data_IF_838747203553
#
_entry.id   IF_838747203553
#
_cell.length_a   1.000
_cell.length_b   1.000
_cell.length_c   1.000
_cell.angle_alpha   90.00
_cell.angle_beta   90.00
_cell.angle_gamma   90.00
#
_symmetry.space_group_name_H-M   'P 1'
#
loop_
_entity.id
_entity.type
_entity.pdbx_description
1 polymer ?
#
# COMPACT_ATOMS: atom_id res chain seq x y z
N UNK A 1 -4.42 -4.56 -41.75
CA UNK A 1 -4.51 -5.57 -40.95
C UNK A 1 -3.23 -6.63 -41.56
N UNK A 2 -3.22 -7.60 -40.69
CA UNK A 2 -2.10 -8.87 -41.62
C UNK A 2 -2.43 -9.77 -40.64
N UNK A 3 -3.54 -11.02 -41.57
CA UNK A 3 -4.00 -11.74 -41.30
C UNK A 3 -2.80 -13.30 -41.70
N UNK A 4 -2.17 -14.44 -41.11
CA UNK A 4 -1.56 -15.07 -41.68
C UNK A 4 -1.81 -16.38 -40.95
N UNK A 5 -1.60 -17.92 -41.46
CA UNK A 5 -2.23 -18.61 -40.84
C UNK A 5 -1.99 -18.80 -39.28
N UNK A 6 -0.82 -18.23 -38.88
CA UNK A 6 -0.19 -18.37 -37.38
C UNK A 6 0.21 -17.49 -36.61
N UNK A 7 -0.19 -16.09 -37.27
CA UNK A 7 -0.40 -14.59 -36.44
C UNK A 7 -1.01 -13.46 -37.01
N UNK A 8 -2.31 -13.17 -36.30
CA UNK A 8 -2.98 -12.24 -36.98
C UNK A 8 -2.43 -10.77 -35.95
N UNK A 9 -2.03 -9.72 -36.97
CA UNK A 9 -1.59 -8.40 -36.30
C UNK A 9 -2.50 -6.87 -36.71
N UNK A 10 -2.49 -6.02 -36.25
CA UNK A 10 -3.12 -5.06 -36.26
C UNK A 10 -1.69 -4.14 -36.29
N UNK A 11 -1.40 -3.61 -37.48
CA UNK A 11 -0.41 -2.39 -37.40
C UNK A 11 -0.97 -0.90 -37.55
N UNK A 12 -0.95 -0.49 -36.54
CA UNK A 12 -0.68 1.19 -35.98
C UNK A 12 -0.09 1.88 -36.53
N UNK A 13 0.00 2.96 -37.67
CA UNK A 13 0.71 3.85 -38.18
C UNK A 13 0.30 5.26 -37.83
N UNK A 14 1.65 6.20 -36.95
CA UNK A 14 1.19 7.37 -36.60
C UNK A 14 1.48 8.39 -37.71
N UNK A 15 0.25 8.84 -37.99
CA UNK A 15 0.46 10.41 -39.04
C UNK A 15 0.59 11.20 -38.24
N UNK A 16 1.67 11.63 -38.17
CA UNK A 16 2.46 12.77 -38.04
C UNK A 16 3.58 13.22 -38.73
N UNK A 17 3.81 14.41 -38.93
CA UNK A 17 4.22 14.64 -40.57
C UNK A 17 5.64 15.12 -40.34
N UNK A 18 6.62 13.73 -39.38
CA UNK A 18 7.74 13.69 -40.33
C UNK A 18 8.92 12.24 -39.39
N UNK A 19 7.87 11.14 -39.22
CA UNK A 19 8.14 10.00 -38.21
C UNK A 19 7.49 8.75 -39.08
N UNK A 20 7.53 7.82 -39.56
CA UNK A 20 6.83 6.85 -40.14
C UNK A 20 7.19 5.40 -38.35
N UNK A 21 6.31 6.46 -37.42
CA UNK A 21 6.63 5.16 -36.20
C UNK A 21 5.43 4.10 -36.71
N UNK A 22 5.62 2.76 -37.12
CA UNK A 22 4.36 1.83 -36.66
C UNK A 22 4.78 0.77 -35.71
N UNK A 23 3.40 0.42 -34.71
CA UNK A 23 3.73 0.05 -33.87
C UNK A 23 2.24 -1.21 -34.28
N UNK A 24 3.35 -2.93 -34.57
CA UNK A 24 2.23 -3.72 -34.17
C UNK A 24 1.43 -4.19 -33.41
N UNK A 25 0.27 -5.04 -33.15
CA UNK A 25 -0.04 -5.26 -31.78
C UNK A 25 -0.71 -6.67 -32.66
N UNK A 26 -0.11 -7.55 -31.96
CA UNK A 26 -0.27 -9.05 -31.75
C UNK A 26 -2.02 -9.28 -30.99
N UNK A 27 -2.89 -10.29 -32.10
CA UNK A 27 -4.49 -10.29 -31.71
C UNK A 27 -4.38 -12.24 -31.87
N UNK A 28 -5.04 -12.31 -30.52
CA UNK A 28 -5.11 -14.32 -30.03
C UNK A 28 -5.83 -14.53 -31.20
N UNK A 29 -5.95 -15.40 -31.34
CA UNK A 29 -6.49 -16.16 -32.23
C UNK A 29 -8.19 -16.82 -31.65
N UNK A 30 -8.86 -16.02 -32.31
CA UNK A 30 -10.26 -16.72 -31.94
C UNK A 30 -11.13 -15.03 -31.50
N UNK A 31 -9.96 -14.15 -31.41
CA UNK A 31 -10.72 -12.76 -30.95
C UNK A 31 -11.03 -11.98 -32.42
N UNK A 32 -12.42 -11.42 -32.36
CA UNK A 32 -13.33 -10.72 -32.92
C UNK A 32 -12.06 -9.19 -33.06
N UNK A 33 -12.17 -9.05 -34.08
CA UNK A 33 -11.50 -7.46 -34.52
C UNK A 33 -12.91 -6.57 -34.77
N UNK A 34 -12.22 -5.28 -33.91
CA UNK A 34 -13.74 -4.37 -33.52
C UNK A 34 -13.48 -3.55 -34.67
N UNK A 35 -12.19 -3.03 -35.50
CA UNK A 35 -11.75 -2.28 -36.25
C UNK A 35 -11.63 -2.24 -37.78
N UNK A 36 -11.69 -1.69 -38.45
CA UNK A 36 -11.38 -1.59 -39.88
C UNK A 36 -9.96 -1.57 -40.53
N UNK A 37 -10.16 -1.95 -41.70
CA UNK A 37 -8.57 -1.32 -42.46
C UNK A 37 -8.75 0.01 -42.72
N UNK A 38 -7.89 0.71 -42.27
CA UNK A 38 -8.06 2.40 -42.54
C UNK A 38 -8.27 3.36 -42.08
N UNK A 39 -9.01 2.71 -40.88
CA UNK A 39 -9.74 3.42 -39.57
C UNK A 39 -8.70 4.49 -38.94
N UNK A 40 -8.96 5.65 -38.34
CA UNK A 40 -8.80 6.24 -37.80
C UNK A 40 -9.11 6.21 -36.06
N UNK A 41 -8.26 5.77 -35.61
CA UNK A 41 -8.36 5.37 -34.16
C UNK A 41 -7.51 6.71 -33.16
N UNK A 42 -7.77 6.50 -31.75
CA UNK A 42 -7.22 7.29 -30.92
C UNK A 42 -6.35 6.21 -29.98
N UNK A 43 -5.51 6.65 -29.47
CA UNK A 43 -4.75 6.06 -28.64
C UNK A 43 -5.59 5.66 -27.59
N UNK A 44 -5.48 4.35 -27.25
CA UNK A 44 -6.87 3.27 -26.40
C UNK A 44 -8.21 3.32 -26.52
N UNK A 45 -8.17 3.52 -28.21
CA UNK A 45 -9.25 2.29 -29.01
C UNK A 45 -9.10 0.74 -28.43
N UNK A 46 -10.60 0.29 -28.23
CA UNK A 46 -10.42 -1.20 -28.59
C UNK A 46 -10.29 -1.84 -29.67
N UNK A 47 -9.25 -2.60 -30.11
CA UNK A 47 -8.72 -3.28 -31.46
C UNK A 47 -9.81 -4.61 -31.66
N UNK A 48 -10.01 -4.66 -30.58
CA UNK A 48 -10.50 -6.42 -30.67
C UNK A 48 -11.59 -6.40 -29.32
N UNK A 49 -12.60 -7.37 -29.61
CA UNK A 49 -13.65 -7.58 -28.99
C UNK A 49 -13.40 -8.43 -27.42
N UNK A 50 -14.14 -7.92 -26.80
CA UNK A 50 -14.00 -8.64 -25.14
C UNK A 50 -13.65 -7.67 -23.46
N UNK A 51 -13.05 -8.47 -23.26
CA UNK A 51 -12.87 -7.73 -21.55
C UNK A 51 -11.48 -6.64 -21.63
N UNK A 52 -11.42 -5.65 -21.51
CA UNK A 52 -10.02 -4.45 -21.61
C UNK A 52 -9.47 -4.49 -20.24
N UNK A 53 -7.86 -4.96 -20.24
CA UNK A 53 -6.98 -4.91 -19.09
C UNK A 53 -7.03 -3.56 -18.87
N UNK A 54 -7.33 -3.30 -17.39
CA UNK A 54 -6.86 -2.26 -16.77
C UNK A 54 -5.71 -2.00 -16.66
N UNK A 55 -4.79 -2.34 -16.85
CA UNK A 55 -3.28 -2.68 -16.70
C UNK A 55 -3.15 -1.57 -17.67
N UNK A 56 -3.39 -1.81 -18.97
CA UNK A 56 -3.42 -1.18 -20.67
C UNK A 56 -4.10 -0.29 -20.76
N UNK A 57 -5.01 0.52 -19.96
CA UNK A 57 -5.87 1.79 -20.04
C UNK A 57 -4.97 2.47 -18.69
N UNK A 58 -4.79 1.63 -17.93
CA UNK A 58 -3.50 2.90 -17.00
C UNK A 58 -2.38 3.63 -17.46
N UNK A 59 -1.75 2.36 -18.54
CA UNK A 59 -0.71 2.64 -19.35
C UNK A 59 -0.71 3.90 -20.65
N UNK A 60 -2.39 3.87 -21.17
CA UNK A 60 -2.49 4.33 -22.46
C UNK A 60 -2.94 5.84 -22.47
N UNK A 61 -4.25 5.49 -21.57
CA UNK A 61 -5.21 6.59 -21.23
C UNK A 61 -5.35 7.36 -19.30
N UNK A 62 -4.01 6.87 -18.90
CA UNK A 62 -3.98 7.43 -17.46
C UNK A 62 -5.21 7.11 -16.15
N UNK A 63 -4.80 7.35 -15.76
CA UNK A 63 -5.69 7.03 -13.69
C UNK A 63 -6.99 7.38 -13.88
N UNK A 64 -7.47 8.29 -14.06
CA UNK A 64 -8.97 8.84 -14.74
C UNK A 64 -9.60 7.60 -15.47
N UNK A 65 -9.17 7.50 -16.50
CA UNK A 65 -9.64 6.23 -17.73
C UNK A 65 -9.82 5.32 -17.23
N UNK A 66 -8.98 4.68 -15.95
CA UNK A 66 -8.72 3.53 -15.32
C UNK A 66 -10.07 3.41 -14.23
N UNK A 67 -10.79 4.57 -13.41
CA UNK A 67 -11.37 4.87 -12.36
C UNK A 67 -12.53 4.51 -13.20
N UNK A 68 -12.78 5.15 -13.95
CA UNK A 68 -14.19 5.74 -15.09
C UNK A 68 -14.33 3.91 -15.35
N UNK A 69 -13.54 3.25 -15.83
CA UNK A 69 -13.53 1.99 -16.24
C UNK A 69 -14.05 1.17 -14.89
N UNK A 70 -13.84 1.51 -14.30
CA UNK A 70 -14.09 0.33 -12.93
C UNK A 70 -14.95 0.57 -12.73
N UNK A 71 -15.21 2.10 -12.17
CA UNK A 71 -16.68 2.28 -11.83
C UNK A 71 -18.05 1.33 -12.69
N UNK A 72 -17.61 1.86 -14.12
CA UNK A 72 -18.33 1.30 -14.96
C UNK A 72 -18.92 0.10 -14.83
N UNK A 73 -17.90 -1.40 -15.01
CA UNK A 73 -18.14 -2.41 -15.23
C UNK A 73 -18.95 -2.83 -14.07
N UNK A 74 -18.17 -2.19 -12.68
CA UNK A 74 -18.90 -2.62 -11.45
C UNK A 74 -19.82 -2.96 -11.43
N UNK A 75 -20.48 -0.93 -11.73
CA UNK A 75 -21.88 -0.97 -11.49
C UNK A 75 -22.86 -1.48 -12.73
N UNK A 76 -22.21 -1.91 -14.01
CA UNK A 76 -22.96 -2.79 -14.66
C UNK A 76 -23.16 -4.05 -14.12
N UNK A 77 -22.55 -4.89 -13.34
CA UNK A 77 -22.80 -6.27 -12.71
C UNK A 77 -23.87 -5.76 -11.82
N UNK A 78 -24.00 -5.10 -10.67
CA UNK A 78 -24.63 -4.62 -9.90
C UNK A 78 -26.44 -4.29 -10.37
N UNK A 79 -26.16 -3.24 -11.17
CA UNK A 79 -27.45 -3.33 -11.89
C UNK A 79 -28.30 -3.80 -12.44
N UNK A 80 -27.17 -5.24 -12.83
CA UNK A 80 -28.12 -6.46 -13.53
C UNK A 80 -28.48 -7.16 -12.85
N UNK A 81 -27.79 -7.12 -11.55
CA UNK A 81 -28.72 -7.91 -10.22
C UNK A 81 -29.53 -7.22 -9.53
N UNK A 82 -30.04 -5.48 -10.28
CA UNK A 82 -30.65 -4.87 -9.43
C UNK A 82 -30.90 -4.45 -8.04
N UNK A 83 -29.25 -4.45 -7.83
CA UNK A 83 -29.21 -3.60 -6.28
C UNK A 83 -28.02 -2.47 -7.14
N UNK A 84 -28.97 -1.39 -6.36
CA UNK A 84 -28.09 -0.02 -6.30
C UNK A 84 -27.11 0.12 -5.35
N UNK A 85 -26.07 0.42 -6.15
CA UNK A 85 -24.80 1.39 -4.93
C UNK A 85 -24.17 2.59 -5.38
N UNK A 86 -24.33 3.09 -5.02
CA UNK A 86 -23.24 4.65 -4.54
C UNK A 86 -21.75 4.35 -5.44
N UNK A 87 -21.43 5.30 -6.63
CA UNK A 87 -20.34 5.41 -6.92
C UNK A 87 -18.88 5.83 -6.20
N UNK A 88 -19.32 6.31 -5.21
CA UNK A 88 -18.65 6.88 -4.33
C UNK A 88 -17.64 5.97 -3.49
N UNK A 89 -18.37 4.69 -2.74
CA UNK A 89 -17.92 3.48 -2.32
C UNK A 89 -16.83 3.01 -3.07
N UNK A 90 -17.11 2.47 -4.40
CA UNK A 90 -16.58 1.99 -5.47
C UNK A 90 -15.26 2.95 -5.80
N UNK A 91 -15.40 4.19 -6.05
CA UNK A 91 -14.07 5.07 -6.00
C UNK A 91 -13.34 4.90 -5.08
N UNK A 92 -13.52 4.98 -3.97
CA UNK A 92 -12.88 4.88 -2.67
C UNK A 92 -11.93 3.85 -2.61
N UNK A 93 -12.87 2.60 -2.99
CA UNK A 93 -11.75 1.23 -3.12
C UNK A 93 -10.71 1.11 -4.47
N UNK A 94 -11.05 1.96 -5.50
CA UNK A 94 -10.25 1.88 -6.70
C UNK A 94 -9.25 2.79 -6.39
N UNK A 95 -9.35 3.99 -5.52
CA UNK A 95 -8.06 4.71 -4.96
C UNK A 95 -7.52 3.98 -4.43
N UNK A 96 -7.85 3.19 -3.33
CA UNK A 96 -6.73 2.12 -2.76
C UNK A 96 -6.31 1.34 -3.59
N UNK A 97 -6.73 1.13 -4.77
CA UNK A 97 -6.13 0.12 -5.92
C UNK A 97 -4.41 0.80 -6.72
N UNK A 98 -4.88 1.74 -6.80
CA UNK A 98 -3.86 2.54 -7.47
C UNK A 98 -2.96 3.87 -6.80
N UNK A 99 -2.93 3.71 -5.06
CA UNK A 99 -2.40 4.07 -4.44
C UNK A 99 -0.83 4.09 -4.48
N UNK A 100 0.10 3.40 -4.84
CA UNK A 100 1.42 2.59 -5.84
C UNK A 100 1.64 3.52 -6.46
N UNK A 101 3.17 3.38 -6.82
CA UNK A 101 3.85 4.08 -7.27
C UNK A 101 5.35 3.06 -7.57
N UNK A 102 5.52 2.50 -8.68
CA UNK A 102 6.79 1.76 -8.78
C UNK A 102 7.91 2.60 -9.33
N UNK A 103 9.11 2.87 -8.46
CA UNK A 103 10.35 3.85 -9.60
C UNK A 103 10.71 2.48 -10.00
N UNK A 104 11.13 3.85 -11.44
CA UNK A 104 11.82 3.43 -12.62
C UNK A 104 13.26 3.98 -12.14
N UNK A 105 13.60 4.87 -12.02
CA UNK A 105 14.69 5.76 -11.72
C UNK A 105 14.89 6.53 -10.26
N UNK A 106 16.01 6.00 -9.54
CA UNK A 106 15.57 7.10 -8.27
C UNK A 106 15.94 8.50 -7.78
N UNK A 107 16.60 8.89 -9.13
CA UNK A 107 17.63 10.05 -9.36
C UNK A 107 18.08 10.53 -8.15
N UNK A 108 17.99 11.41 -7.14
CA UNK A 108 19.12 11.59 -5.82
C UNK A 108 17.89 11.34 -4.58
N UNK A 109 16.84 10.77 -4.84
CA UNK A 109 16.22 10.18 -3.74
C UNK A 109 16.53 9.06 -3.24
N UNK A 110 16.03 8.53 -1.65
CA UNK A 110 16.49 7.69 -0.96
C UNK A 110 15.79 6.13 -1.59
N UNK A 111 14.71 5.87 -2.49
CA UNK A 111 14.45 4.99 -3.51
C UNK A 111 15.32 3.91 -3.49
N UNK A 112 14.62 2.98 -3.93
CA UNK A 112 15.58 2.06 -4.67
C UNK A 112 14.40 1.60 -5.76
N UNK A 113 15.13 1.85 -7.33
CA UNK A 113 14.38 1.04 -8.61
C UNK A 113 13.55 -0.34 -8.36
N UNK A 114 12.30 -0.15 -8.47
CA UNK A 114 12.23 -1.33 -8.73
C UNK A 114 11.00 -1.20 -7.41
N UNK A 115 11.07 -0.87 -6.39
CA UNK A 115 9.97 -0.59 -5.59
C UNK A 115 9.10 0.01 -5.93
N UNK A 116 7.64 -0.36 -4.72
CA UNK A 116 6.70 0.09 -4.54
C UNK A 116 6.86 1.52 -3.58
N UNK A 117 6.47 2.30 -4.03
CA UNK A 117 6.31 3.45 -3.02
C UNK A 117 4.86 4.30 -2.87
N UNK A 118 4.21 5.08 -1.57
CA UNK A 118 3.14 5.31 -1.77
C UNK A 118 3.16 6.75 -2.84
N UNK A 119 2.09 7.07 -3.29
CA UNK A 119 2.23 8.41 -4.05
C UNK A 119 2.17 9.55 -3.58
N UNK A 120 1.71 9.47 -2.55
CA UNK A 120 1.83 11.00 -1.67
C UNK A 120 3.65 10.66 -1.07
N UNK A 121 4.09 10.07 -0.49
CA UNK A 121 4.86 9.94 0.03
C UNK A 121 6.13 9.69 -1.13
N UNK A 122 5.85 9.52 -2.85
CA UNK A 122 6.35 9.81 -3.54
C UNK A 122 6.45 11.09 -3.88
N UNK A 123 5.21 12.05 -3.99
CA UNK A 123 4.71 13.42 -4.31
C UNK A 123 6.02 14.43 -3.43
N UNK A 124 5.81 14.06 -2.34
CA UNK A 124 6.18 14.72 -0.97
C UNK A 124 7.48 14.81 -0.94
N UNK A 125 8.30 13.51 -1.39
CA UNK A 125 9.95 13.31 -1.69
C UNK A 125 10.22 14.54 -2.88
N UNK A 126 9.26 14.25 -3.88
CA UNK A 126 9.85 14.76 -4.98
C UNK A 126 10.32 16.21 -4.53
N UNK A 127 9.05 16.73 -4.29
CA UNK A 127 8.49 18.51 -3.93
C UNK A 127 9.53 18.66 -3.43
N UNK A 128 10.05 17.80 -2.27
CA UNK A 128 11.11 18.28 -1.57
C UNK A 128 12.74 18.39 -2.23
N UNK A 129 13.01 17.30 -3.27
CA UNK A 129 13.96 17.42 -3.90
C UNK A 129 13.90 18.32 -5.13
N UNK A 130 12.95 18.63 -5.55
CA UNK A 130 12.80 19.92 -6.76
C UNK A 130 12.86 21.24 -6.23
N UNK A 131 12.38 21.41 -4.57
CA UNK A 131 12.75 22.89 -4.20
C UNK A 131 14.45 22.99 -3.86
N UNK A 132 15.06 21.65 -3.25
CA UNK A 132 16.57 21.87 -3.33
C UNK A 132 17.38 22.00 -4.49
N UNK A 133 16.57 21.68 -5.69
CA UNK A 133 17.28 21.56 -7.33
C UNK A 133 18.24 20.27 -7.49
N UNK A 134 17.66 19.54 -7.03
CA UNK A 134 18.34 17.92 -6.89
C UNK A 134 17.47 16.97 -7.70
N UNK A 135 18.08 15.64 -8.17
CA UNK A 135 17.27 15.27 -9.34
C UNK A 135 15.75 14.86 -9.02
N UNK A 136 15.20 14.87 -9.13
CA UNK A 136 13.64 14.41 -9.11
C UNK A 136 13.64 12.41 -8.95
N UNK A 137 13.06 11.33 -8.95
CA UNK A 137 12.65 10.49 -8.57
C UNK A 137 11.88 10.20 -9.67
N UNK A 138 12.06 9.14 -10.69
CA UNK A 138 10.70 8.90 -11.51
C UNK A 138 10.15 7.24 -11.50
N UNK A 139 8.64 7.59 -11.42
CA UNK A 139 8.04 6.32 -11.17
C UNK A 139 6.65 6.49 -11.72
N UNK A 140 6.21 5.10 -12.23
CA UNK A 140 4.74 4.91 -13.09
C UNK A 140 3.98 4.31 -11.39
N UNK A 141 2.88 4.65 -11.96
CA UNK A 141 1.72 4.40 -10.79
C UNK A 141 1.87 2.89 -11.38
N UNK A 142 0.75 2.23 -10.54
CA UNK A 142 0.77 0.55 -10.80
C UNK A 142 -0.68 0.52 -10.37
N UNK A 143 -1.47 -0.37 -10.65
CA UNK A 143 -2.67 -0.98 -10.13
C UNK A 143 -2.48 -1.64 -9.37
N UNK A 144 -2.82 -2.35 -8.00
CA UNK A 144 -2.76 -3.29 -7.76
C UNK A 144 -4.25 -3.74 -7.09
N UNK A 145 -4.04 -5.42 -7.35
CA UNK A 145 -5.67 -5.97 -6.78
C UNK A 145 -5.85 -5.64 -5.58
N UNK A 146 -7.28 -6.01 -5.00
CA UNK A 146 -7.64 -5.33 -3.58
C UNK A 146 -6.62 -6.19 -2.13
N UNK A 147 -6.46 -7.36 -2.88
CA UNK A 147 -5.57 -8.39 -1.43
C UNK A 147 -4.29 -7.91 -1.65
N UNK A 148 -3.38 -7.67 -2.62
CA UNK A 148 -2.31 -6.91 -2.77
C UNK A 148 -2.01 -5.74 -2.10
N UNK A 149 -2.88 -4.73 -2.59
CA UNK A 149 -3.02 -3.47 -1.72
C UNK A 149 -3.13 -3.45 -0.47
N UNK A 150 -3.86 -4.39 0.15
CA UNK A 150 -3.89 -4.52 1.41
C UNK A 150 -2.95 -4.72 2.46
N UNK A 151 -2.32 -5.76 1.43
CA UNK A 151 -0.85 -6.64 2.10
C UNK A 151 0.56 -5.60 2.07
N UNK A 152 0.20 -4.12 1.13
CA UNK A 152 1.15 -3.42 0.40
C UNK A 152 1.38 -1.91 1.56
N UNK A 153 0.47 -2.38 2.79
CA UNK A 153 0.29 -1.41 3.86
C UNK A 153 1.45 -0.32 4.39
N UNK A 154 1.24 0.70 4.98
CA UNK A 154 2.53 1.25 5.93
C UNK A 154 3.23 0.61 7.09
N UNK A 155 1.54 0.66 7.39
CA UNK A 155 2.07 -0.26 8.99
C UNK A 155 2.12 -1.79 9.03
N UNK A 156 3.11 -2.46 9.47
CA UNK A 156 3.19 -4.16 9.53
C UNK A 156 2.51 -5.13 10.13
N UNK A 157 1.92 -4.22 11.50
CA UNK A 157 0.84 -4.84 12.44
C UNK A 157 0.04 -4.88 11.64
N UNK A 158 -0.94 -4.17 10.78
CA UNK A 158 -2.05 -4.07 9.96
C UNK A 158 -1.80 -4.67 8.99
N UNK A 159 -0.79 -5.13 8.39
CA UNK A 159 -0.66 -5.65 7.20
C UNK A 159 -0.53 -7.51 7.38
N UNK A 160 0.04 -8.01 9.17
CA UNK A 160 0.19 -9.18 9.35
C UNK A 160 -1.15 -9.45 9.81
N UNK A 161 -1.95 -8.46 10.22
CA UNK A 161 -3.54 -8.79 10.97
C UNK A 161 -4.60 -9.28 9.86
N UNK A 162 -3.89 -9.05 8.13
CA UNK A 162 -4.44 -9.62 7.37
C UNK A 162 -4.24 -10.95 6.65
N UNK A 163 -3.36 -11.07 6.26
CA UNK A 163 -2.32 -12.10 5.88
C UNK A 163 -1.27 -12.27 5.79
N UNK A 164 -0.61 -13.55 5.12
CA UNK A 164 0.66 -13.88 5.65
C UNK A 164 1.87 -13.35 6.69
N UNK A 165 1.24 -13.70 7.75
CA UNK A 165 2.05 -13.15 9.26
C UNK A 165 3.47 -13.42 9.26
N UNK A 166 4.00 -14.56 9.15
CA UNK A 166 5.19 -15.17 9.46
C UNK A 166 5.93 -14.19 8.45
N UNK A 167 5.46 -13.86 6.75
CA UNK A 167 6.54 -12.97 6.25
C UNK A 167 6.61 -11.94 5.77
N UNK A 168 5.60 -11.14 6.93
CA UNK A 168 5.32 -9.76 6.87
C UNK A 168 6.11 -9.22 8.29
N UNK A 169 6.34 -9.98 9.38
CA UNK A 169 7.50 -9.94 10.90
C UNK A 169 8.45 -9.98 10.50
N UNK A 170 8.74 -11.02 9.80
CA UNK A 170 10.04 -11.10 9.20
C UNK A 170 10.79 -10.32 8.25
N UNK A 171 9.80 -9.95 7.46
CA UNK A 171 10.22 -8.72 6.46
C UNK A 171 10.42 -7.63 7.36
N UNK A 172 9.81 -7.34 8.32
CA UNK A 172 9.38 -6.21 9.08
C UNK A 172 11.11 -5.89 9.98
N UNK A 173 11.15 -7.01 10.62
CA UNK A 173 12.59 -7.17 11.34
C UNK A 173 13.71 -7.35 10.98
N UNK A 174 13.71 -7.79 9.34
CA UNK A 174 14.82 -7.61 9.08
C UNK A 174 15.34 -6.06 8.68
N UNK A 175 14.37 -5.50 8.23
CA UNK A 175 14.35 -4.17 8.12
C UNK A 175 14.49 -2.77 8.91
N UNK A 176 14.14 -3.69 10.36
CA UNK A 176 14.16 -2.87 11.57
C UNK A 176 12.81 -1.88 11.38
N UNK A 177 11.59 -2.44 10.71
CA UNK A 177 10.86 -1.03 10.52
C UNK A 177 9.75 -0.99 11.89
N UNK A 178 9.48 0.84 11.92
CA UNK A 178 8.79 1.11 13.27
C UNK A 178 7.36 1.72 12.68
N UNK A 179 6.68 0.70 13.47
CA UNK A 179 5.17 1.31 12.88
C UNK A 179 4.44 2.47 13.84
N UNK A 180 4.22 3.85 13.05
CA UNK A 180 3.32 4.94 13.70
C UNK A 180 2.22 5.16 14.39
N UNK A 181 1.70 3.93 14.24
CA UNK A 181 0.13 3.77 14.68
C UNK A 181 -0.31 4.36 14.34
N UNK A 182 -0.41 4.90 13.30
CA UNK A 182 -1.62 5.81 12.47
C UNK A 182 -2.92 5.45 11.78
N UNK A 183 -3.36 4.43 11.40
CA UNK A 183 -4.24 3.52 10.74
C UNK A 183 -5.14 2.51 11.96
N UNK A 184 -6.26 2.51 11.31
CA UNK A 184 -7.49 2.03 12.51
C UNK A 184 -7.10 0.51 13.28
N UNK A 185 -6.58 -0.43 12.56
CA UNK A 185 -6.75 -1.40 12.79
C UNK A 185 -5.07 -1.62 14.11
N UNK A 186 -4.06 -0.54 13.92
CA UNK A 186 -3.10 -0.82 14.78
C UNK A 186 -3.62 -0.53 16.08
N UNK A 187 -3.93 1.04 16.11
CA UNK A 187 -4.71 1.34 17.35
C UNK A 187 -6.12 -0.12 18.14
N UNK A 188 -7.09 -0.17 17.33
CA UNK A 188 -7.44 -1.53 17.48
C UNK A 188 -6.86 -2.58 18.73
N UNK A 189 -6.04 -3.19 17.79
CA UNK A 189 -4.96 -3.94 18.18
C UNK A 189 -4.42 -3.82 19.55
N UNK A 190 -3.73 -2.17 19.46
CA UNK A 190 -3.17 -2.70 20.78
C UNK A 190 -4.18 -1.71 22.36
N UNK A 191 -5.41 -1.79 21.52
CA UNK A 191 -6.20 -1.01 22.83
C UNK A 191 -6.57 0.50 23.09
N UNK A 192 -5.71 1.38 21.67
CA UNK A 192 -5.63 2.81 21.79
C UNK A 192 -7.23 3.38 21.34
N UNK A 193 -7.32 4.29 21.48
CA UNK A 193 -8.46 5.13 20.93
C UNK A 193 -8.06 5.44 19.29
N UNK A 194 -9.19 4.73 18.16
CA UNK A 194 -8.87 4.91 16.70
C UNK A 194 -8.79 6.51 16.59
N UNK A 195 -8.24 6.44 15.15
CA UNK A 195 -8.18 7.96 15.07
C UNK A 195 -9.28 8.39 13.75
N UNK A 196 -10.25 7.89 14.07
CA UNK A 196 -12.03 8.28 13.34
C UNK A 196 -12.74 8.44 14.53
N UNK A 197 -13.96 9.25 14.23
CA UNK A 197 -15.14 9.31 14.35
C UNK A 197 -14.67 10.36 16.25
N UNK A 198 -15.09 10.27 17.08
CA UNK A 198 -15.14 10.27 18.35
C UNK A 198 -13.29 10.53 18.95
N UNK A 199 -12.28 9.80 18.71
CA UNK A 199 -11.30 9.59 18.80
C UNK A 199 -10.36 10.66 18.12
N UNK A 200 -10.66 11.05 16.76
CA UNK A 200 -10.03 12.29 16.28
C UNK A 200 -9.73 13.30 17.01
N UNK A 201 -11.06 13.95 18.06
CA UNK A 201 -10.17 15.16 18.85
C UNK A 201 -8.99 14.73 19.78
N UNK A 202 -8.43 13.31 20.07
CA UNK A 202 -6.76 13.00 20.12
C UNK A 202 -5.91 13.50 20.10
N UNK A 203 -6.47 13.05 18.58
CA UNK A 203 -5.25 13.20 17.39
C UNK A 203 -4.73 14.49 16.55
N UNK A 204 -6.03 15.35 16.87
CA UNK A 204 -6.30 16.69 16.73
C UNK A 204 -5.83 17.99 17.36
N UNK A 205 -5.59 17.44 18.29
CA UNK A 205 -5.55 18.62 19.62
C UNK A 205 -3.70 18.32 20.23
N UNK A 206 -3.26 17.00 19.50
CA UNK A 206 -1.55 17.64 19.51
C UNK A 206 -1.17 18.77 19.22
N UNK A 207 -0.90 19.99 19.84
CA UNK A 207 -0.05 21.19 19.68
C UNK A 207 1.71 21.00 20.18
N UNK A 208 2.32 20.73 18.29
CA UNK A 208 3.56 20.88 18.48
C UNK A 208 4.20 22.07 19.44
N UNK A 209 4.34 21.77 20.63
CA UNK A 209 5.60 22.64 21.62
C UNK A 209 7.11 22.89 20.80
N UNK A 210 6.72 23.73 19.73
CA UNK A 210 8.14 23.86 19.26
C UNK A 210 8.58 24.59 19.85
N UNK A 211 8.98 25.20 21.10
CA UNK A 211 9.40 25.50 21.98
C UNK A 211 10.39 24.95 22.75
N UNK A 212 10.89 23.85 22.63
CA UNK A 212 12.33 23.64 23.58
C UNK A 212 13.32 24.13 22.72
N UNK A 213 13.77 25.76 23.27
CA UNK A 213 14.79 26.26 23.20
C UNK A 213 15.99 25.50 23.67
N UNK A 214 16.31 24.58 23.25
CA UNK A 214 17.66 23.90 23.93
C UNK A 214 18.70 24.89 23.62
N UNK A 215 18.98 25.79 24.99
CA UNK A 215 20.17 26.28 24.89
C UNK A 215 20.94 25.37 25.59
N UNK A 216 21.57 24.42 24.95
CA UNK A 216 22.71 23.81 24.98
C UNK A 216 24.09 24.80 25.02
N UNK A 217 24.02 25.14 26.79
CA UNK A 217 25.38 26.12 26.87
C UNK A 217 26.80 24.71 27.12
N UNK A 218 27.12 24.95 26.49
CA UNK A 218 28.31 24.05 26.55
C UNK A 218 29.58 24.78 28.00
N UNK A 219 29.37 24.75 29.01
CA UNK A 219 29.99 25.30 29.44
C UNK A 219 31.55 24.73 29.70
N UNK A 220 31.95 25.36 28.57
CA UNK A 220 33.88 25.47 28.73
C UNK A 220 34.07 26.06 30.22
N UNK A 221 34.61 25.36 30.84
CA UNK A 221 35.64 25.56 32.52
C UNK A 221 35.25 24.19 33.08
N UNK A 222 35.82 23.49 32.75
CA UNK A 222 36.58 22.72 34.23
C UNK A 222 38.10 22.15 33.74
N UNK A 223 39.03 23.37 34.15
CA UNK A 223 40.41 22.83 33.99
C UNK A 223 40.60 23.64 35.87
N UNK A 224 40.90 22.53 36.30
CA UNK A 224 41.96 22.47 37.62
C UNK A 224 42.19 23.82 38.36
N UNK A 225 41.34 23.80 39.84
CA UNK A 225 42.22 24.64 41.08
C UNK A 225 41.57 24.63 42.62
N UNK A 226 41.63 23.67 43.27
CA UNK A 226 42.14 24.25 44.62
C UNK A 226 40.76 24.60 45.46
N UNK A 227 40.74 23.28 46.54
CA UNK A 227 40.23 23.78 48.20
C UNK A 227 38.58 23.27 48.67
N UNK A 228 38.29 22.02 48.38
CA UNK A 228 36.93 21.73 49.28
C UNK A 228 37.31 21.99 51.08
N UNK A 229 36.80 23.17 51.20
CA UNK A 229 36.29 23.37 52.61
C UNK A 229 34.78 23.12 52.67
N UNK A 230 33.55 22.47 53.91
CA UNK A 230 32.39 21.80 53.23
C UNK A 230 31.26 22.26 54.03
N UNK A 231 30.45 22.21 53.25
CA UNK A 231 29.29 22.27 54.32
C UNK A 231 27.87 21.78 53.89
N UNK A 232 27.49 20.37 53.99
CA UNK A 232 26.94 19.24 54.20
C UNK A 232 25.27 19.63 54.85
N UNK A 233 24.02 20.89 53.95
CA UNK A 233 22.95 20.60 54.36
C UNK A 233 22.13 19.97 53.48
N UNK A 234 21.38 18.73 54.21
CA UNK A 234 20.69 18.09 53.48
C UNK A 234 19.07 18.48 53.80
N UNK A 235 18.73 19.04 53.01
CA UNK A 235 16.95 18.23 52.39
C UNK A 235 16.42 18.74 51.18
N UNK A 236 16.53 18.03 50.34
CA UNK A 236 15.16 17.97 49.20
C UNK A 236 15.37 17.35 48.09
N UNK A 237 15.31 15.57 48.40
CA UNK A 237 14.98 14.74 48.29
C UNK A 237 13.41 14.12 48.88
N UNK A 238 12.29 14.08 48.33
CA UNK A 238 11.13 13.37 48.05
C UNK A 238 9.75 14.72 48.83
N UNK A 239 8.89 14.78 47.48
CA UNK A 239 7.69 14.59 47.80
C UNK A 239 7.03 14.50 45.98
N UNK A 240 6.61 13.59 45.76
CA UNK A 240 5.35 12.64 45.13
C UNK A 240 4.76 13.94 44.78
N UNK A 241 4.45 13.33 42.94
CA UNK A 241 2.89 13.51 42.65
C UNK A 241 2.86 12.31 41.58
N UNK A 242 1.97 11.19 42.83
CA UNK A 242 1.20 10.07 42.11
C UNK A 242 -0.07 10.53 42.82
N UNK A 243 -1.00 11.38 42.41
CA UNK A 243 -2.58 11.38 43.29
C UNK A 243 -3.40 10.16 42.26
N UNK A 244 -3.77 9.44 42.87
CA UNK A 244 -4.75 8.27 42.15
C UNK A 244 -6.13 9.16 42.63
N UNK A 245 -7.24 8.92 41.51
CA UNK A 245 -8.52 9.14 41.07
C UNK A 245 -9.05 7.82 41.82
N UNK A 246 -9.63 7.51 42.32
CA UNK A 246 -10.48 6.09 42.39
C UNK A 246 -11.59 6.17 41.89
N UNK A 247 -11.94 5.20 40.91
CA UNK A 247 -13.30 4.97 40.52
C UNK A 247 -13.59 2.96 40.59
N UNK A 248 -14.35 2.67 41.64
CA UNK A 248 -14.69 1.81 41.79
C UNK A 248 -16.45 1.55 41.18
N UNK A 249 -15.95 0.52 40.14
CA UNK A 249 -17.58 -0.27 39.94
C UNK A 249 -17.36 -1.40 39.99
N UNK A 250 -17.77 -2.37 40.64
CA UNK A 250 -17.94 -3.48 40.31
C UNK A 250 -18.59 -3.96 39.67
N UNK A 251 -18.35 -4.87 38.08
CA UNK A 251 -19.25 -5.51 37.48
C UNK A 251 -18.04 -6.41 36.73
N UNK A 252 -18.17 -7.90 37.72
CA UNK A 252 -18.25 -9.49 37.30
C UNK A 252 -18.74 -9.74 36.03
N UNK A 253 -18.42 -9.05 34.92
CA UNK A 253 -19.22 -10.41 33.98
C UNK A 253 -18.75 -11.57 33.60
N UNK A 254 -19.38 -12.67 33.83
CA UNK A 254 -19.05 -13.65 33.77
C UNK A 254 -19.16 -14.24 32.50
N UNK A 255 -18.10 -14.37 31.57
CA UNK A 255 -18.42 -15.02 30.10
C UNK A 255 -18.48 -16.20 30.41
N UNK A 256 -19.18 -17.27 30.39
CA UNK A 256 -19.46 -18.74 30.04
C UNK A 256 -18.87 -18.86 28.67
N UNK A 257 -18.13 -20.01 28.76
CA UNK A 257 -17.55 -20.53 27.67
C UNK A 257 -18.11 -21.27 26.79
N UNK A 258 -18.71 -21.02 25.75
CA UNK A 258 -19.60 -21.84 24.76
C UNK A 258 -20.00 -21.03 23.35
N UNK A 259 -19.31 -21.42 22.38
CA UNK A 259 -19.60 -22.11 21.64
C UNK A 259 -18.42 -22.17 20.15
N UNK A 260 -17.80 -23.24 20.21
CA UNK A 260 -17.37 -23.67 19.23
C UNK A 260 -18.32 -23.80 17.95
N UNK A 261 -18.06 -23.25 16.63
CA UNK A 261 -18.64 -23.88 15.73
C UNK A 261 -17.53 -24.51 14.77
N UNK A 262 -18.48 -25.46 14.54
CA UNK A 262 -17.73 -26.88 14.30
C UNK A 262 -18.14 -26.09 12.73
N UNK A 263 -17.22 -26.19 11.29
CA UNK A 263 -17.67 -26.69 10.14
C UNK A 263 -17.46 -27.94 9.82
N UNK A 264 -17.70 -28.69 9.97
CA UNK A 264 -17.65 -29.59 9.00
C UNK A 264 -18.07 -29.76 7.42
N UNK A 265 -17.56 -29.71 7.00
CA UNK A 265 -17.63 -30.13 5.16
C UNK A 265 -16.44 -31.61 4.89
N UNK A 266 -17.11 -32.36 4.67
CA UNK A 266 -16.04 -33.40 4.15
C UNK A 266 -15.61 -33.25 2.56
N UNK A 267 -14.67 -33.83 2.41
CA UNK A 267 -14.58 -34.72 1.14
C UNK A 267 -13.17 -33.99 -0.26
N UNK A 268 -12.50 -33.82 -0.29
CA UNK A 268 -11.74 -34.51 -1.33
C UNK A 268 -10.69 -35.41 -1.02
N UNK A 269 -10.44 -37.14 -1.13
CA UNK A 269 -10.07 -37.99 -0.95
C UNK A 269 -9.04 -37.88 -2.71
N UNK A 270 -7.68 -37.66 -2.41
CA UNK A 270 -6.79 -38.12 -3.41
C UNK A 270 -5.99 -39.08 -2.93
N UNK A 271 -6.21 -39.68 -2.52
CA UNK A 271 -4.55 -41.17 -2.63
C UNK A 271 -3.44 -41.15 -3.24
N UNK A 272 -2.34 -41.23 -3.23
CA UNK A 272 -1.21 -41.68 -3.81
C UNK A 272 0.17 -40.19 -3.90
N UNK A 273 0.74 -40.22 -2.95
CA UNK A 273 2.22 -39.37 -3.15
C UNK A 273 3.00 -40.67 -2.45
N UNK A 274 2.83 -41.58 -2.70
CA UNK A 274 4.08 -42.51 -2.41
C UNK A 274 4.31 -43.54 -3.67
N UNK A 275 5.74 -43.32 -4.26
CA UNK A 275 6.07 -43.86 -5.39
C UNK A 275 7.48 -42.41 -5.89
N UNK A 276 8.33 -42.33 -4.85
CA UNK A 276 9.34 -42.04 -5.23
C UNK A 276 10.97 -43.19 -4.80
N UNK A 277 11.08 -44.10 -5.30
CA UNK A 277 11.86 -45.03 -4.93
C UNK A 277 12.78 -44.34 -5.86
N UNK A 278 13.86 -43.83 -4.61
CA UNK A 278 15.29 -44.29 -4.94
C UNK A 278 15.70 -45.42 -5.73
N UNK A 279 16.06 -45.24 -7.07
CA UNK A 279 17.21 -46.03 -8.09
C UNK A 279 18.70 -45.99 -7.81
N UNK A 280 19.19 -46.78 -6.57
CA UNK A 280 20.59 -46.58 -6.58
C UNK A 280 21.02 -48.20 -7.69
N UNK A 281 22.17 -48.02 -8.48
CA UNK A 281 22.94 -48.65 -9.44
C UNK A 281 22.89 -50.65 -8.94
N UNK A 282 23.00 -50.85 -10.15
CA UNK A 282 24.35 -51.75 -10.07
C UNK A 282 23.78 -52.18 -12.08
N UNK A 283 25.15 -52.50 -12.83
CA UNK A 283 25.30 -53.21 -14.05
C UNK A 283 25.30 -52.69 -15.00
#
# INVERSE_FOLDING_TARGET
IKDTKKKREVIVTRTSNDSLESKAYLIPYGSRIKVMDEQVIEAGDELTEGSVNPHDILKIKGVRAVQDYMIQEVQRVYRLQGVEINDKHIEVIVRQMLKKVRIENNGDAEFLPGTMVDILEFNDVNESLAAQGLEIAEGKQTMLGITKASLATNSFLSAASFQETTKVLTEAAIKGKIDPLIGLKENVIIGKLIPAGTGMKHYRNVKLDTDQNQEVTFSEDEFDNGNYEGNFSGNDFKQNFYENEDLNSDEEVNFSEDEYFEDEENDLTVENFDDLKFSEEEE
#
